data_IF_061981411905
#
_entry.id   IF_061981411905
#
_cell.length_a   1.000
_cell.length_b   1.000
_cell.length_c   1.000
_cell.angle_alpha   90.00
_cell.angle_beta   90.00
_cell.angle_gamma   90.00
#
_symmetry.space_group_name_H-M   'P 1'
#
loop_
_entity.id
_entity.type
_entity.pdbx_description
1 polymer ?
#
# COMPACT_ATOMS: atom_id res chain seq x y z
N UNK A 1 51.59 -6.99 27.68
CA UNK A 1 52.54 -6.41 27.94
C UNK A 1 53.37 -5.43 27.45
N UNK A 2 54.06 -4.79 27.80
CA UNK A 2 54.75 -3.56 27.83
C UNK A 2 54.72 -3.34 26.26
N UNK A 3 54.75 -1.85 26.58
CA UNK A 3 55.21 -0.74 25.61
C UNK A 3 54.54 0.16 25.26
N UNK A 4 55.00 1.65 24.59
CA UNK A 4 55.71 2.55 25.41
C UNK A 4 55.16 3.88 25.29
N UNK A 5 55.21 4.63 25.83
CA UNK A 5 55.31 6.25 25.11
C UNK A 5 56.11 6.68 24.83
N UNK A 6 56.22 7.48 23.82
CA UNK A 6 57.26 7.91 23.22
C UNK A 6 56.81 9.77 23.27
N UNK A 7 57.62 10.59 24.23
CA UNK A 7 57.48 11.49 24.13
C UNK A 7 58.74 11.96 23.74
N UNK A 8 58.79 13.12 22.20
CA UNK A 8 60.05 13.76 22.11
C UNK A 8 59.97 14.69 22.35
N UNK A 9 60.71 15.45 23.28
CA UNK A 9 61.36 16.47 23.85
C UNK A 9 62.46 16.70 22.27
N UNK A 10 62.45 18.09 21.59
CA UNK A 10 63.20 18.33 20.93
C UNK A 10 64.00 19.61 21.44
N UNK A 11 65.20 19.28 22.34
CA UNK A 11 65.95 20.58 22.33
C UNK A 11 67.02 21.19 21.14
N UNK A 12 67.57 22.27 21.49
CA UNK A 12 67.57 23.24 20.29
C UNK A 12 69.69 23.00 20.23
N UNK A 13 70.21 22.52 19.11
CA UNK A 13 71.36 22.88 18.52
C UNK A 13 71.65 23.64 17.96
N UNK A 14 73.12 24.47 18.89
CA UNK A 14 74.17 25.29 18.60
C UNK A 14 74.50 25.63 16.64
N UNK A 15 74.28 26.33 16.21
CA UNK A 15 75.10 26.80 14.65
C UNK A 15 76.02 28.07 15.01
N UNK A 16 77.13 27.17 14.89
CA UNK A 16 79.06 28.00 14.67
C UNK A 16 78.70 29.47 13.72
N UNK A 17 79.25 29.82 14.12
CA UNK A 17 79.98 31.30 13.70
C UNK A 17 80.64 31.19 12.72
N UNK A 18 81.16 31.74 11.41
CA UNK A 18 82.20 32.43 11.24
C UNK A 18 82.26 33.37 9.21
N UNK A 19 83.22 33.99 9.88
CA UNK A 19 83.98 34.76 8.13
C UNK A 19 83.45 36.22 8.20
N UNK A 20 83.95 37.33 7.37
CA UNK A 20 85.41 37.26 7.42
C UNK A 20 85.84 39.01 6.79
N UNK A 21 86.84 39.24 6.75
CA UNK A 21 87.60 40.36 6.22
C UNK A 21 87.38 41.09 5.56
N UNK A 22 87.17 42.63 5.40
CA UNK A 22 87.48 43.25 4.50
C UNK A 22 87.99 44.25 4.70
N UNK A 23 89.29 45.10 4.04
CA UNK A 23 90.52 46.40 4.33
C UNK A 23 90.17 47.24 3.35
N UNK A 24 89.87 48.41 4.30
CA UNK A 24 90.47 49.87 3.29
C UNK A 24 91.18 51.40 3.99
N UNK A 25 91.97 51.41 3.75
CA UNK A 25 92.72 53.04 4.09
C UNK A 25 91.94 53.88 3.13
N UNK A 26 92.11 55.24 3.32
CA UNK A 26 93.20 56.37 4.23
C UNK A 26 92.24 57.01 4.55
N UNK A 27 92.37 57.98 5.52
CA UNK A 27 91.97 59.50 5.75
C UNK A 27 92.19 59.93 7.12
N UNK A 28 92.56 61.31 7.12
CA UNK A 28 93.23 62.09 8.65
C UNK A 28 92.59 62.49 9.48
N UNK A 29 92.60 62.60 10.64
CA UNK A 29 92.50 63.30 11.81
C UNK A 29 92.13 65.12 11.23
N UNK A 30 91.20 65.21 12.42
CA UNK A 30 91.03 66.64 13.25
C UNK A 30 90.12 65.67 14.30
N UNK A 31 90.30 66.84 15.54
CA UNK A 31 89.78 66.07 17.25
C UNK A 31 88.09 66.79 17.25
N UNK A 32 88.04 66.11 18.40
CA UNK A 32 86.37 66.51 18.57
C UNK A 32 86.08 65.57 19.80
N UNK A 33 86.32 65.34 21.15
CA UNK A 33 85.82 64.55 21.99
C UNK A 33 84.47 64.84 22.34
N UNK A 34 83.48 63.98 21.37
CA UNK A 34 82.21 63.82 22.46
C UNK A 34 82.31 62.12 22.59
N UNK A 35 81.75 62.19 23.69
CA UNK A 35 81.21 61.04 24.31
C UNK A 35 79.90 60.99 23.72
N UNK A 36 79.89 60.04 23.30
CA UNK A 36 78.69 59.31 22.50
C UNK A 36 78.49 58.20 23.82
N UNK A 37 77.72 58.52 24.81
CA UNK A 37 77.29 57.24 25.67
C UNK A 37 76.41 56.40 24.94
N UNK A 38 76.69 55.51 24.58
CA UNK A 38 76.16 54.31 24.25
C UNK A 38 75.71 53.43 25.52
N UNK A 39 74.32 54.55 25.58
CA UNK A 39 73.12 53.64 26.38
C UNK A 39 72.50 52.72 25.36
N UNK A 40 73.26 51.42 25.50
CA UNK A 40 72.34 50.25 25.30
C UNK A 40 71.40 50.10 26.29
N UNK A 41 70.40 50.74 26.15
CA UNK A 41 69.64 50.34 27.15
C UNK A 41 68.69 49.88 26.02
N UNK A 42 68.49 48.65 26.44
CA UNK A 42 67.29 46.99 25.25
C UNK A 42 66.34 48.03 25.81
N UNK A 43 65.76 48.27 24.47
CA UNK A 43 63.74 49.23 24.84
C UNK A 43 63.45 47.55 25.48
N UNK A 44 63.03 48.48 26.44
CA UNK A 44 61.87 47.51 27.18
C UNK A 44 60.88 47.43 26.68
N UNK A 45 60.51 47.76 26.30
CA UNK A 45 59.24 47.81 25.12
C UNK A 45 59.79 47.42 23.76
N UNK A 46 58.31 47.19 23.30
CA UNK A 46 58.58 46.75 21.67
C UNK A 46 56.59 47.00 21.09
N UNK A 47 56.80 46.99 19.69
CA UNK A 47 55.50 47.55 19.16
C UNK A 47 54.56 46.40 18.89
N UNK A 48 53.48 46.01 19.22
CA UNK A 48 53.01 44.99 18.56
C UNK A 48 52.46 44.73 17.35
N UNK A 49 52.71 43.62 16.82
CA UNK A 49 52.30 43.13 14.96
C UNK A 49 51.26 43.54 15.00
N UNK A 50 50.72 43.91 13.56
CA UNK A 50 49.50 44.81 13.31
C UNK A 50 48.66 43.34 13.03
N UNK A 51 47.32 44.07 13.72
CA UNK A 51 46.33 43.48 13.40
C UNK A 51 45.98 42.33 12.11
N UNK A 52 46.00 42.43 10.86
CA UNK A 52 46.06 41.86 10.01
C UNK A 52 47.34 40.48 9.58
N UNK A 53 47.98 40.73 10.62
CA UNK A 53 49.27 39.83 11.08
C UNK A 53 48.86 38.90 11.95
N UNK A 54 47.96 39.60 12.69
CA UNK A 54 47.78 38.17 13.37
C UNK A 54 46.86 37.46 13.20
N UNK A 55 45.42 37.76 13.26
CA UNK A 55 43.75 37.61 12.99
C UNK A 55 43.66 36.70 11.39
N UNK A 56 43.06 35.58 11.94
CA UNK A 56 42.98 34.34 10.97
C UNK A 56 44.37 33.64 10.14
N UNK A 57 45.77 34.17 10.43
CA UNK A 57 46.99 33.63 10.28
C UNK A 57 47.14 32.25 11.03
N UNK A 58 48.17 31.62 10.52
CA UNK A 58 48.47 30.39 11.62
C UNK A 58 49.25 30.92 12.64
N UNK A 59 48.87 29.90 13.72
CA UNK A 59 49.70 29.91 14.76
C UNK A 59 51.44 30.28 14.60
N UNK A 60 52.11 28.97 13.66
CA UNK A 60 53.12 29.14 13.45
C UNK A 60 53.78 30.91 13.24
N UNK A 61 53.21 31.29 11.94
CA UNK A 61 53.33 32.76 12.07
C UNK A 61 52.93 33.94 12.51
N UNK A 62 52.22 33.81 13.48
CA UNK A 62 51.78 35.05 14.74
C UNK A 62 53.10 34.70 15.76
N UNK A 63 53.23 33.84 16.40
CA UNK A 63 54.49 33.29 17.16
C UNK A 63 55.98 34.20 16.61
N UNK A 64 56.11 34.04 14.99
CA UNK A 64 57.21 34.36 14.62
C UNK A 64 57.45 35.79 14.70
N UNK A 65 55.96 36.15 14.40
CA UNK A 65 56.05 38.25 14.23
C UNK A 65 56.19 38.54 15.66
N UNK A 66 55.92 38.08 16.36
CA UNK A 66 55.47 38.16 18.15
C UNK A 66 57.49 37.74 18.49
N UNK A 67 58.00 36.86 18.06
CA UNK A 67 59.35 37.13 17.96
C UNK A 67 60.15 38.22 17.58
N UNK A 68 59.61 37.81 16.20
CA UNK A 68 60.68 39.07 15.53
C UNK A 68 60.16 40.62 16.11
N UNK A 69 59.72 40.89 16.84
CA UNK A 69 59.10 41.63 17.32
C UNK A 69 59.74 41.71 18.64
N UNK A 70 60.16 40.79 19.36
CA UNK A 70 61.09 40.94 20.61
C UNK A 70 60.22 40.34 21.67
N UNK A 71 59.34 40.02 21.36
CA UNK A 71 58.51 39.42 22.73
C UNK A 71 59.05 37.56 22.87
N UNK A 72 59.00 37.45 24.01
CA UNK A 72 59.86 36.24 24.63
C UNK A 72 58.48 35.50 25.36
N UNK A 73 57.74 35.76 26.03
CA UNK A 73 56.67 35.24 26.76
C UNK A 73 55.52 34.76 26.16
N UNK A 74 55.37 34.28 25.14
CA UNK A 74 54.58 33.75 24.24
C UNK A 74 54.05 32.34 24.14
N UNK A 75 53.07 32.35 24.79
CA UNK A 75 51.97 30.68 25.13
C UNK A 75 50.79 30.55 24.27
N UNK A 76 50.04 29.56 23.54
CA UNK A 76 49.22 28.54 23.26
C UNK A 76 48.13 28.71 23.64
N UNK A 77 47.15 28.41 23.01
CA UNK A 77 46.14 27.95 23.76
C UNK A 77 45.24 27.61 22.60
N UNK A 78 44.94 25.84 22.91
CA UNK A 78 44.27 25.58 21.92
C UNK A 78 42.59 26.05 22.40
N UNK A 79 42.21 25.98 20.91
CA UNK A 79 40.13 26.36 20.58
C UNK A 79 40.11 24.57 19.77
N UNK A 80 39.67 23.20 20.38
CA UNK A 80 39.49 22.26 20.20
C UNK A 80 38.32 22.05 19.23
N UNK A 81 37.78 22.53 18.42
CA UNK A 81 36.91 23.41 17.49
C UNK A 81 36.71 22.32 16.49
N UNK A 82 38.25 22.02 15.28
CA UNK A 82 38.24 21.65 14.21
C UNK A 82 38.03 20.42 13.84
N UNK A 83 36.71 19.60 13.31
CA UNK A 83 35.99 18.27 12.81
C UNK A 83 37.07 18.35 11.79
N UNK A 84 37.74 18.68 10.72
CA UNK A 84 38.40 18.55 9.47
C UNK A 84 39.48 19.41 9.01
N UNK A 85 40.05 18.76 9.07
CA UNK A 85 41.42 19.58 8.02
C UNK A 85 42.92 18.94 7.63
N UNK A 86 43.88 19.97 6.70
CA UNK A 86 44.76 19.31 6.60
C UNK A 86 45.69 19.29 7.64
N UNK A 87 47.04 18.50 7.62
CA UNK A 87 46.97 18.39 9.28
C UNK A 87 48.47 18.93 8.82
N UNK A 88 49.02 20.04 10.10
CA UNK A 88 50.03 20.60 10.35
C UNK A 88 49.32 22.19 9.77
N UNK A 89 48.10 22.21 8.66
CA UNK A 89 48.17 23.79 8.08
C UNK A 89 46.91 24.33 8.86
N UNK A 90 45.94 23.53 9.56
CA UNK A 90 44.74 24.51 10.06
C UNK A 90 44.77 24.71 11.68
N UNK A 91 45.26 25.85 11.38
CA UNK A 91 45.46 26.42 13.42
C UNK A 91 44.98 27.86 13.14
N UNK A 92 44.56 28.02 12.34
CA UNK A 92 44.33 29.55 12.44
C UNK A 92 43.96 30.31 13.61
N UNK A 93 44.36 31.76 13.68
CA UNK A 93 44.55 32.37 14.99
C UNK A 93 43.30 33.29 15.79
N UNK A 94 42.57 32.87 15.75
CA UNK A 94 41.03 33.67 16.99
C UNK A 94 41.31 35.02 17.73
N UNK A 95 41.86 34.18 18.74
CA UNK A 95 42.08 35.49 19.69
C UNK A 95 43.71 36.04 20.36
N UNK A 96 43.87 37.44 20.54
CA UNK A 96 45.42 37.45 21.02
C UNK A 96 45.47 38.08 22.56
N UNK A 97 45.43 37.93 23.13
CA UNK A 97 45.60 38.66 24.55
C UNK A 97 47.08 38.87 24.88
N UNK A 98 47.43 40.43 25.28
CA UNK A 98 48.27 41.25 25.95
C UNK A 98 48.17 41.20 27.59
N UNK A 99 49.13 40.51 28.14
CA UNK A 99 48.97 41.01 30.02
C UNK A 99 47.77 40.86 30.48
N UNK A 100 46.73 39.64 29.66
CA UNK A 100 45.27 39.85 30.06
C UNK A 100 44.42 40.22 29.88
N UNK A 101 44.64 41.57 28.91
CA UNK A 101 43.65 42.12 27.91
C UNK A 101 43.91 41.64 26.47
N UNK A 102 42.70 41.41 25.74
CA UNK A 102 42.72 41.26 24.76
C UNK A 102 43.62 42.48 23.40
N UNK A 103 43.95 42.29 22.66
CA UNK A 103 44.97 42.74 21.97
C UNK A 103 44.35 44.10 21.57
N UNK A 104 45.12 45.17 21.43
CA UNK A 104 44.97 46.84 20.67
C UNK A 104 46.81 47.40 20.40
N UNK A 105 46.39 47.95 19.43
CA UNK A 105 47.37 48.75 18.95
C UNK A 105 48.32 49.50 19.85
N UNK A 106 49.53 49.34 19.83
CA UNK A 106 50.73 49.55 20.76
C UNK A 106 51.52 49.16 21.49
N UNK A 107 52.49 49.89 21.83
CA UNK A 107 53.71 49.62 22.57
C UNK A 107 53.84 49.06 24.36
N UNK A 108 53.87 47.97 24.49
CA UNK A 108 54.12 47.20 25.70
C UNK A 108 55.31 46.53 25.54
N UNK A 109 55.58 45.85 27.40
CA UNK A 109 56.80 45.54 27.83
C UNK A 109 57.30 44.13 27.09
N UNK A 110 57.97 43.90 26.53
CA UNK A 110 58.58 42.68 25.72
C UNK A 110 58.49 41.35 26.45
N UNK A 111 58.53 41.34 27.72
CA UNK A 111 58.28 40.17 28.66
C UNK A 111 56.54 40.26 29.14
N UNK A 112 56.07 41.66 28.70
CA UNK A 112 54.61 41.01 28.78
C UNK A 112 54.29 39.67 28.58
N UNK A 113 52.97 38.82 29.43
CA UNK A 113 52.25 38.01 28.69
C UNK A 113 51.41 38.19 27.60
N UNK A 114 51.90 37.10 26.65
CA UNK A 114 51.06 37.23 25.36
C UNK A 114 50.30 35.63 25.43
N UNK A 115 49.32 35.26 24.75
CA UNK A 115 48.07 34.52 24.88
C UNK A 115 47.68 34.42 23.67
N UNK A 116 48.28 33.38 22.51
CA UNK A 116 47.38 33.34 21.05
C UNK A 116 46.72 31.93 21.46
N UNK A 117 45.19 32.37 21.14
CA UNK A 117 44.26 31.04 21.19
C UNK A 117 43.92 31.51 20.04
N UNK A 118 44.03 29.63 19.77
CA UNK A 118 43.68 29.59 17.93
C UNK A 118 43.36 28.26 17.85
N UNK A 119 42.74 27.78 16.45
CA UNK A 119 41.68 26.72 16.44
C UNK A 119 42.75 25.36 16.35
N UNK A 120 42.56 23.97 16.51
CA UNK A 120 43.05 23.06 16.69
C UNK A 120 41.93 21.59 16.65
N UNK A 121 42.38 20.88 15.66
CA UNK A 121 41.64 19.60 15.95
C UNK A 121 41.07 19.19 17.09
N UNK A 122 39.57 18.85 16.97
CA UNK A 122 38.91 17.92 18.13
C UNK A 122 39.71 16.54 18.67
N UNK A 123 39.79 16.66 19.86
CA UNK A 123 40.43 15.46 20.53
C UNK A 123 39.82 13.87 19.97
N UNK A 124 39.29 13.69 19.07
CA UNK A 124 38.23 12.81 18.24
C UNK A 124 38.69 12.45 17.16
N UNK A 125 39.81 13.95 16.77
CA UNK A 125 40.02 13.48 15.51
C UNK A 125 41.39 12.34 15.07
N UNK A 126 40.93 11.75 13.77
CA UNK A 126 42.06 10.96 13.35
C UNK A 126 42.54 11.06 11.81
N UNK A 127 43.19 10.79 12.08
CA UNK A 127 44.01 10.42 10.06
C UNK A 127 43.47 8.99 9.92
N UNK A 128 42.95 8.92 8.50
CA UNK A 128 42.22 7.94 7.67
C UNK A 128 43.41 7.60 6.86
N UNK A 129 43.49 6.19 6.94
CA UNK A 129 44.68 5.88 5.96
C UNK A 129 43.90 4.80 4.41
N UNK A 130 43.43 5.54 3.99
CA UNK A 130 42.76 5.06 2.84
C UNK A 130 42.91 4.97 1.42
N UNK A 131 43.25 3.40 0.71
CA UNK A 131 43.77 2.95 -0.45
C UNK A 131 42.57 2.98 -1.28
N UNK A 132 42.34 3.60 -2.64
CA UNK A 132 41.61 3.18 -3.47
C UNK A 132 41.49 1.69 -4.06
N UNK A 133 40.59 1.19 -4.18
CA UNK A 133 40.28 -0.71 -4.01
C UNK A 133 41.34 -1.30 -3.28
N UNK A 134 41.16 -0.65 -2.16
CA UNK A 134 40.94 -1.60 -0.80
C UNK A 134 39.62 -2.52 -0.24
N UNK A 135 39.74 -3.49 0.39
CA UNK A 135 38.41 -4.19 -0.12
C UNK A 135 37.71 -4.02 1.45
N UNK A 136 36.55 -3.85 1.15
CA UNK A 136 35.22 -2.70 1.97
C UNK A 136 35.48 -3.46 3.03
N UNK A 137 35.59 -4.87 3.69
CA UNK A 137 36.08 -5.31 4.84
C UNK A 137 36.67 -4.92 5.85
N UNK A 138 38.20 -4.78 5.33
CA UNK A 138 39.29 -4.16 5.50
C UNK A 138 39.10 -2.29 6.28
N UNK A 139 38.47 -1.68 5.34
CA UNK A 139 38.09 -0.54 5.48
C UNK A 139 36.90 -0.14 6.53
N UNK A 140 36.25 -0.84 6.56
CA UNK A 140 34.88 -0.72 7.13
C UNK A 140 36.00 -1.36 9.09
N UNK A 141 36.43 -2.04 9.07
CA UNK A 141 37.04 -2.74 10.10
C UNK A 141 38.26 -1.69 10.58
N UNK A 142 39.00 -0.92 9.66
CA UNK A 142 40.15 0.37 9.60
C UNK A 142 38.47 1.70 10.97
N UNK A 143 37.80 1.84 10.30
CA UNK A 143 36.66 3.07 9.93
C UNK A 143 36.95 2.38 11.54
N UNK A 144 35.93 1.85 12.07
CA UNK A 144 35.69 1.30 13.21
C UNK A 144 36.78 1.23 14.46
N UNK A 145 37.88 0.89 14.22
CA UNK A 145 39.02 0.70 15.23
C UNK A 145 39.49 2.20 15.38
N UNK A 146 39.04 3.12 14.42
CA UNK A 146 39.42 4.67 14.32
C UNK A 146 38.67 5.33 15.41
N UNK A 147 37.10 4.43 15.49
CA UNK A 147 36.15 5.30 16.59
C UNK A 147 34.77 5.77 15.83
N UNK A 148 35.09 5.84 14.15
CA UNK A 148 33.67 6.36 13.49
C UNK A 148 32.36 4.97 13.78
N UNK A 149 31.49 5.21 14.40
CA UNK A 149 30.32 4.58 14.87
C UNK A 149 29.06 4.61 13.55
N UNK A 150 29.30 5.60 12.89
CA UNK A 150 28.19 5.95 11.76
C UNK A 150 28.48 5.54 10.15
N UNK A 151 28.53 4.42 9.61
CA UNK A 151 29.56 4.16 8.55
C UNK A 151 28.18 3.42 7.58
N UNK A 152 27.93 4.31 6.90
CA UNK A 152 26.88 3.74 5.81
C UNK A 152 27.61 2.95 4.32
N UNK A 153 27.50 1.84 4.15
CA UNK A 153 27.81 1.15 3.12
C UNK A 153 26.72 0.98 2.03
N UNK A 154 27.05 1.57 0.79
CA UNK A 154 26.26 1.56 -0.17
C UNK A 154 26.44 0.74 -1.18
N UNK A 155 26.19 -0.42 -1.86
CA UNK A 155 26.44 -0.77 -2.61
C UNK A 155 26.56 -0.15 -4.36
N UNK A 156 27.27 -0.19 -4.93
CA UNK A 156 27.30 -0.14 -6.55
C UNK A 156 26.72 -1.43 -7.20
N UNK A 157 25.85 -2.02 -7.49
CA UNK A 157 25.49 -3.50 -8.04
C UNK A 157 25.73 -3.54 -9.51
N UNK A 158 26.52 -4.95 -9.53
CA UNK A 158 27.09 -5.20 -10.94
C UNK A 158 26.94 -6.53 -11.33
N UNK A 159 26.77 -6.76 -12.33
CA UNK A 159 26.36 -8.44 -13.05
C UNK A 159 27.95 -9.36 -12.21
N UNK A 160 27.92 -10.00 -12.29
CA UNK A 160 29.37 -10.85 -11.84
C UNK A 160 30.31 -11.21 -13.19
N UNK A 161 29.89 -10.94 -14.32
CA UNK A 161 30.18 -11.55 -15.68
C UNK A 161 31.26 -9.83 -16.11
N UNK A 162 32.59 -10.20 -15.91
CA UNK A 162 33.55 -9.44 -16.33
C UNK A 162 34.24 -8.59 -15.02
N UNK A 163 33.24 -8.47 -13.95
CA UNK A 163 33.64 -7.67 -12.71
C UNK A 163 34.08 -8.33 -11.61
N UNK A 164 34.58 -9.63 -12.05
CA UNK A 164 35.40 -9.89 -10.86
C UNK A 164 36.41 -9.33 -10.24
N UNK A 165 37.64 -8.75 -10.58
CA UNK A 165 38.80 -7.73 -10.27
C UNK A 165 38.19 -6.89 -9.18
N UNK A 166 36.72 -5.99 -9.56
CA UNK A 166 35.69 -4.97 -8.70
C UNK A 166 35.38 -6.03 -7.43
N UNK A 167 35.12 -6.55 -7.47
CA UNK A 167 34.39 -7.82 -6.31
C UNK A 167 34.65 -7.18 -5.00
N UNK A 168 33.39 -6.24 -4.14
CA UNK A 168 33.88 -6.11 -2.64
C UNK A 168 34.98 -4.95 -2.64
N UNK A 169 35.61 -4.17 -3.87
CA UNK A 169 36.08 -2.84 -3.81
C UNK A 169 35.97 -1.54 -3.33
N UNK A 170 36.01 -0.80 -2.36
CA UNK A 170 35.86 0.05 -2.21
C UNK A 170 35.61 1.38 -3.54
N UNK A 171 34.60 2.29 -4.23
CA UNK A 171 34.66 3.26 -5.48
C UNK A 171 34.98 4.79 -4.25
N UNK A 172 33.73 4.91 -3.40
CA UNK A 172 34.38 6.39 -2.48
C UNK A 172 34.34 6.19 -1.45
N UNK A 173 34.90 7.08 -0.59
CA UNK A 173 34.78 6.97 0.93
C UNK A 173 34.66 8.27 1.16
N UNK A 174 33.77 9.09 1.81
CA UNK A 174 33.14 10.22 2.44
C UNK A 174 33.29 10.03 3.71
N UNK A 175 33.59 11.37 4.46
CA UNK A 175 33.05 11.46 5.62
C UNK A 175 32.52 13.19 5.90
N UNK A 176 32.09 12.75 6.50
CA UNK A 176 30.91 13.85 6.74
C UNK A 176 30.79 14.53 5.35
N UNK A 177 30.87 15.85 5.11
CA UNK A 177 30.95 16.37 3.83
C UNK A 177 31.52 16.62 3.16
N UNK A 178 32.62 15.88 3.33
CA UNK A 178 34.03 16.12 2.58
C UNK A 178 34.25 14.72 2.01
N UNK A 179 34.41 14.34 0.85
CA UNK A 179 35.54 13.30 0.11
C UNK A 179 36.47 13.27 0.67
N UNK A 180 37.21 11.93 0.68
CA UNK A 180 38.25 11.24 1.73
C UNK A 180 39.70 12.02 1.23
N UNK A 181 40.32 12.47 1.64
CA UNK A 181 41.69 13.17 1.11
C UNK A 181 42.92 12.37 1.77
N UNK A 182 44.20 12.33 1.01
CA UNK A 182 45.28 12.01 2.16
C UNK A 182 46.07 12.92 3.01
N UNK A 183 46.37 12.78 3.97
CA UNK A 183 47.24 14.03 4.69
C UNK A 183 46.08 15.08 5.61
N UNK A 184 44.55 14.56 5.57
CA UNK A 184 43.80 15.13 6.24
C UNK A 184 43.26 14.48 7.71
N UNK A 185 42.78 14.78 8.72
CA UNK A 185 42.24 14.71 9.86
C UNK A 185 40.84 14.38 9.63
N UNK A 186 40.28 13.70 10.29
CA UNK A 186 38.44 13.96 10.61
C UNK A 186 38.18 13.70 11.61
N UNK A 187 36.90 14.28 11.97
CA UNK A 187 36.35 13.59 13.82
C UNK A 187 35.77 12.48 13.37
N UNK A 188 36.22 11.74 14.52
CA UNK A 188 35.45 10.20 14.56
C UNK A 188 34.04 10.62 14.42
N UNK A 189 33.33 11.39 14.72
CA UNK A 189 32.33 11.70 15.35
C UNK A 189 31.33 12.07 14.01
N UNK A 190 32.09 12.17 12.79
CA UNK A 190 31.54 12.43 11.73
C UNK A 190 31.02 11.58 10.86
N UNK A 191 29.79 11.72 10.31
CA UNK A 191 29.32 10.52 9.28
C UNK A 191 29.89 10.05 8.26
N UNK A 192 30.48 8.36 7.71
CA UNK A 192 30.74 7.72 7.16
C UNK A 192 29.68 7.50 6.09
N UNK A 193 30.35 7.83 4.34
CA UNK A 193 29.24 6.84 3.66
C UNK A 193 30.43 6.53 2.63
N UNK A 194 30.03 5.65 2.31
CA UNK A 194 31.13 4.19 1.57
C UNK A 194 30.48 3.48 0.12
N UNK A 195 30.57 4.20 -0.59
CA UNK A 195 30.54 3.14 -2.11
C UNK A 195 31.43 2.02 -2.28
N UNK A 196 30.23 0.65 -2.18
CA UNK A 196 31.99 -0.10 -2.85
C UNK A 196 30.99 -1.04 -4.22
N UNK A 197 31.92 -1.92 -4.95
CA UNK A 197 31.31 -2.33 -5.72
C UNK A 197 30.38 -4.24 -5.27
N UNK A 198 29.34 -4.23 -4.92
CA UNK A 198 28.89 -5.39 -5.34
C UNK A 198 28.34 -6.30 -6.26
N UNK A 199 29.99 -7.43 -6.77
CA UNK A 199 29.60 -7.76 -7.48
C UNK A 199 28.88 -9.64 -7.34
N UNK A 200 27.55 -9.83 -7.16
CA UNK A 200 26.70 -11.24 -6.49
C UNK A 200 26.04 -11.66 -7.95
N UNK A 201 26.28 -12.75 -7.79
CA UNK A 201 25.12 -13.46 -8.72
C UNK A 201 23.53 -13.16 -8.87
N UNK A 202 23.45 -12.49 -7.21
CA UNK A 202 22.00 -12.07 -6.78
C UNK A 202 21.70 -11.04 -7.49
N UNK A 203 22.75 -10.28 -8.19
CA UNK A 203 22.12 -9.11 -8.71
C UNK A 203 21.81 -9.50 -10.14
N UNK A 204 20.52 -9.06 -10.56
CA UNK A 204 19.93 -8.90 -12.17
C UNK A 204 19.37 -7.56 -12.95
N UNK A 205 19.88 -7.75 -13.73
CA UNK A 205 19.37 -7.24 -14.83
C UNK A 205 18.00 -6.88 -15.16
N UNK A 206 17.13 -5.52 -14.81
CA UNK A 206 15.63 -5.18 -15.58
C UNK A 206 15.76 -5.70 -16.73
N UNK A 207 14.91 -6.69 -17.49
CA UNK A 207 15.02 -6.43 -18.61
C UNK A 207 14.02 -5.62 -19.39
N UNK A 208 14.40 -5.30 -20.74
CA UNK A 208 13.53 -4.33 -21.14
C UNK A 208 11.89 -4.72 -21.46
N UNK A 209 11.62 -6.16 -21.90
CA UNK A 209 10.10 -7.09 -21.47
C UNK A 209 9.53 -6.87 -20.58
N UNK A 210 9.86 -6.74 -19.50
CA UNK A 210 9.38 -6.48 -17.69
C UNK A 210 9.06 -4.96 -17.87
N UNK A 211 9.70 -4.34 -18.44
CA UNK A 211 9.70 -2.25 -18.29
C UNK A 211 7.51 -2.75 -19.57
N UNK A 212 7.96 -3.13 -20.85
CA UNK A 212 7.12 -2.79 -21.72
C UNK A 212 5.76 -3.85 -22.19
N UNK A 213 5.70 -4.39 -20.71
CA UNK A 213 5.09 -5.96 -20.73
C UNK A 213 3.65 -4.76 -20.65
N UNK A 214 2.62 -5.38 -21.43
CA UNK A 214 1.08 -5.10 -21.33
C UNK A 214 0.15 -5.62 -20.30
N UNK A 215 0.51 -6.60 -20.53
CA UNK A 215 -0.12 -7.90 -19.59
C UNK A 215 0.35 -8.84 -18.58
N UNK A 216 -0.58 -9.00 -17.70
CA UNK A 216 0.02 -9.95 -16.68
C UNK A 216 0.56 -11.31 -16.57
N UNK A 217 0.02 -11.94 -17.89
CA UNK A 217 0.19 -13.35 -17.99
C UNK A 217 1.95 -12.81 -19.11
N UNK A 218 2.18 -12.12 -19.66
CA UNK A 218 3.27 -11.45 -20.25
C UNK A 218 4.48 -11.27 -19.12
N UNK A 219 3.99 -10.65 -18.57
CA UNK A 219 5.31 -9.78 -17.69
C UNK A 219 5.07 -11.10 -16.91
N UNK A 220 4.49 -12.11 -16.31
CA UNK A 220 5.19 -13.36 -15.34
C UNK A 220 5.73 -13.59 -15.54
N UNK A 221 5.70 -14.04 -16.87
CA UNK A 221 7.00 -14.89 -17.48
C UNK A 221 7.93 -14.18 -17.61
N UNK A 222 8.20 -13.34 -18.08
CA UNK A 222 9.93 -12.27 -17.96
C UNK A 222 9.92 -11.92 -16.43
N UNK A 223 9.38 -11.50 -15.49
CA UNK A 223 9.99 -11.35 -13.89
C UNK A 223 10.29 -12.91 -13.63
N UNK A 224 10.31 -14.14 -14.05
CA UNK A 224 10.43 -15.28 -13.34
C UNK A 224 11.67 -15.73 -13.84
N UNK A 225 11.51 -15.20 -15.36
CA UNK A 225 13.09 -15.70 -16.37
C UNK A 225 14.25 -14.71 -15.95
N UNK A 226 13.74 -13.23 -15.40
CA UNK A 226 14.67 -12.50 -14.61
C UNK A 226 15.32 -12.88 -13.51
N UNK A 227 14.47 -13.54 -13.18
CA UNK A 227 15.24 -14.37 -11.61
C UNK A 227 14.50 -13.52 -10.89
N UNK A 228 13.35 -12.37 -10.65
CA UNK A 228 13.06 -11.90 -9.14
C UNK A 228 12.40 -13.18 -8.52
N UNK A 229 12.48 -12.59 -6.80
CA UNK A 229 12.08 -13.69 -6.13
C UNK A 229 11.10 -13.16 -5.17
N UNK A 230 10.83 -11.62 -4.88
CA UNK A 230 9.61 -11.23 -4.27
C UNK A 230 9.10 -10.49 -4.72
N UNK A 231 7.66 -10.98 -5.54
CA UNK A 231 6.87 -10.12 -6.46
C UNK A 231 5.64 -10.42 -5.69
N UNK A 232 5.41 -9.28 -5.57
CA UNK A 232 3.39 -8.75 -5.14
C UNK A 232 2.57 -8.20 -6.71
N UNK A 233 1.44 -9.29 -6.51
CA UNK A 233 0.48 -8.46 -7.55
C UNK A 233 -0.38 -8.34 -6.66
N UNK A 234 -0.88 -6.88 -7.24
CA UNK A 234 -2.03 -6.05 -7.05
C UNK A 234 -3.14 -6.08 -7.87
N UNK A 235 -4.45 -6.94 -7.25
CA UNK A 235 -5.79 -6.26 -8.54
C UNK A 235 -6.24 -5.16 -8.02
N UNK A 236 -6.23 -4.22 -8.84
CA UNK A 236 -7.09 -3.33 -9.04
C UNK A 236 -8.36 -2.90 -9.76
N UNK A 237 -9.62 -3.04 -9.13
CA UNK A 237 -11.01 -2.90 -9.67
C UNK A 237 -11.18 -2.54 -10.58
N UNK A 238 -11.31 -2.45 -12.18
CA UNK A 238 -11.27 -1.74 -13.31
C UNK A 238 -12.92 -2.38 -13.95
N UNK A 239 -13.56 -1.55 -14.51
CA UNK A 239 -14.71 -1.58 -14.98
C UNK A 239 -14.71 -1.93 -16.55
N UNK A 240 -13.62 -1.33 -16.86
CA UNK A 240 -13.30 -1.65 -18.39
C UNK A 240 -12.80 -3.41 -18.97
N UNK A 241 -13.80 -3.51 -19.24
CA UNK A 241 -13.30 -5.47 -18.94
C UNK A 241 -12.34 -6.07 -20.43
N UNK A 242 -12.02 -4.65 -21.47
CA UNK A 242 -10.79 -4.45 -21.81
C UNK A 242 -9.58 -4.36 -21.72
N UNK A 243 -9.86 -3.71 -20.53
CA UNK A 243 -8.35 -3.57 -19.59
C UNK A 243 -7.85 -4.99 -18.58
N UNK A 244 -8.87 -5.75 -18.58
CA UNK A 244 -8.48 -6.93 -17.81
C UNK A 244 -7.30 -7.21 -18.09
N UNK A 245 -6.37 -7.29 -16.72
CA UNK A 245 -4.97 -8.17 -17.21
C UNK A 245 -3.72 -7.26 -17.43
N UNK A 246 -4.32 -5.66 -17.85
CA UNK A 246 -3.28 -4.99 -18.21
C UNK A 246 -2.53 -4.50 -16.98
N UNK A 247 -0.87 -4.55 -17.07
CA UNK A 247 -0.94 -3.24 -15.88
C UNK A 247 -0.42 -2.50 -15.77
N UNK A 248 -1.43 -1.41 -14.79
CA UNK A 248 -1.05 -0.52 -14.52
C UNK A 248 -0.21 0.24 -14.15
N UNK A 249 0.97 -0.51 -13.10
CA UNK A 249 2.10 0.10 -12.42
C UNK A 249 2.81 -1.08 -12.18
N UNK A 250 4.09 -0.58 -12.02
CA UNK A 250 5.38 -1.24 -11.56
C UNK A 250 6.10 -0.90 -10.54
N UNK A 251 6.23 -1.12 -9.32
CA UNK A 251 7.00 -0.67 -8.41
C UNK A 251 8.47 -1.24 -7.91
N UNK A 252 9.10 -0.97 -8.16
CA UNK A 252 10.95 -1.76 -7.95
C UNK A 252 11.50 -1.01 -6.45
N UNK A 253 11.60 -1.75 -5.21
CA UNK A 253 11.92 -1.35 -3.89
C UNK A 253 11.34 -0.08 -3.65
N UNK A 254 10.05 0.06 -3.85
CA UNK A 254 9.09 1.32 -3.38
C UNK A 254 9.07 2.53 -4.53
N UNK A 255 10.29 2.18 -5.15
CA UNK A 255 9.90 3.24 -6.61
C UNK A 255 9.18 2.87 -8.04
N UNK A 256 8.39 4.07 -8.19
CA UNK A 256 7.60 3.64 -9.47
C UNK A 256 8.83 3.60 -10.50
N UNK A 257 8.61 2.67 -11.13
CA UNK A 257 9.05 2.32 -12.42
C UNK A 257 9.10 2.93 -13.76
N UNK A 258 9.41 4.17 -13.82
CA UNK A 258 9.28 5.34 -15.08
C UNK A 258 10.53 5.15 -15.79
N UNK A 259 10.37 4.32 -16.94
CA UNK A 259 11.81 4.11 -17.53
C UNK A 259 11.45 4.45 -19.45
N UNK A 260 11.97 5.62 -20.02
CA UNK A 260 12.13 5.64 -21.31
C UNK A 260 13.39 6.45 -21.55
N UNK A 261 14.15 5.95 -21.03
CA UNK A 261 15.75 5.90 -21.11
C UNK A 261 16.68 4.66 -21.33
N UNK A 262 17.62 4.44 -22.46
CA UNK A 262 18.43 2.89 -22.11
C UNK A 262 19.28 2.79 -20.74
N UNK A 263 19.22 3.37 -19.98
CA UNK A 263 19.51 2.98 -18.93
C UNK A 263 19.22 1.87 -18.19
N UNK A 264 20.71 0.75 -18.46
CA UNK A 264 20.21 -0.36 -17.26
C UNK A 264 20.38 -0.41 -16.34
N UNK A 265 19.34 -1.02 -15.80
CA UNK A 265 19.12 -1.20 -14.16
C UNK A 265 19.62 -2.64 -13.52
N UNK A 266 20.34 -2.56 -12.70
CA UNK A 266 20.68 -3.59 -12.26
C UNK A 266 20.78 -3.38 -10.35
N UNK A 267 19.73 -4.45 -10.02
CA UNK A 267 19.08 -4.52 -8.67
C UNK A 267 19.33 -6.31 -8.19
N UNK A 268 18.95 -5.93 -6.50
CA UNK A 268 18.80 -7.71 -6.29
C UNK A 268 17.60 -8.06 -6.36
N UNK A 269 17.81 -9.41 -6.74
CA UNK A 269 16.89 -10.51 -6.93
C UNK A 269 15.35 -10.65 -5.77
N UNK A 270 16.09 -10.15 -4.70
CA UNK A 270 14.80 -10.04 -3.53
C UNK A 270 14.66 -8.53 -3.36
N UNK A 271 14.62 -7.95 -4.67
CA UNK A 271 14.20 -6.23 -4.46
C UNK A 271 13.06 -6.77 -4.70
N UNK A 272 12.01 -6.08 -3.50
CA UNK A 272 10.68 -6.31 -3.92
C UNK A 272 10.30 -5.84 -5.18
N UNK A 273 9.50 -6.34 -5.84
CA UNK A 273 8.47 -5.94 -7.34
C UNK A 273 7.33 -5.27 -7.06
N UNK A 274 6.20 -5.11 -6.98
CA UNK A 274 4.97 -4.66 -6.74
C UNK A 274 4.55 -4.24 -7.93
N UNK A 275 3.23 -5.01 -8.24
CA UNK A 275 2.88 -5.13 -10.13
C UNK A 275 1.15 -4.74 -9.42
N UNK A 276 0.78 -3.40 -10.04
CA UNK A 276 -0.48 -3.40 -9.82
C UNK A 276 -1.08 -3.77 -11.48
N UNK A 277 -2.58 -4.03 -11.76
CA UNK A 277 -2.93 -4.61 -12.99
C UNK A 277 -4.55 -4.01 -12.80
N UNK A 278 -4.95 -4.12 -13.83
CA UNK A 278 -6.31 -3.95 -13.87
C UNK A 278 -6.95 -5.33 -13.85
N UNK A 279 -8.77 -5.14 -12.82
CA UNK A 279 -9.10 -6.40 -12.88
C UNK A 279 -10.43 -6.28 -12.72
N UNK A 280 -11.00 -6.85 -14.05
CA UNK A 280 -12.52 -6.92 -14.28
C UNK A 280 -13.05 -8.43 -13.19
N UNK A 281 -12.61 -9.28 -12.21
CA UNK A 281 -13.45 -10.16 -11.82
C UNK A 281 -14.38 -9.64 -11.35
N UNK A 282 -14.47 -8.67 -10.36
CA UNK A 282 -15.51 -8.02 -9.40
C UNK A 282 -16.53 -7.94 -9.98
N UNK A 283 -16.45 -7.35 -11.44
CA UNK A 283 -17.65 -6.74 -12.29
C UNK A 283 -18.32 -8.04 -12.99
N UNK A 284 -19.74 -7.35 -13.38
CA UNK A 284 -19.82 -8.06 -14.36
C UNK A 284 -21.05 -6.94 -15.50
N UNK A 285 -21.24 -7.94 -16.82
CA UNK A 285 -22.32 -6.65 -17.63
C UNK A 285 -23.45 -7.39 -17.19
N UNK A 286 -24.35 -6.71 -17.30
CA UNK A 286 -26.01 -6.46 -16.75
C UNK A 286 -26.47 -7.28 -18.35
N UNK A 287 -27.93 -8.04 -18.49
CA UNK A 287 -28.55 -8.40 -19.54
C UNK A 287 -28.97 -7.45 -20.19
N UNK A 288 -29.00 -7.17 -21.46
CA UNK A 288 -29.46 -6.05 -22.01
C UNK A 288 -30.57 -5.96 -22.01
N UNK A 289 -31.48 -6.93 -21.88
CA UNK A 289 -33.09 -7.30 -21.64
C UNK A 289 -33.33 -8.30 -20.96
N UNK A 290 -34.97 -8.21 -20.27
CA UNK A 290 -35.55 -9.63 -19.45
C UNK A 290 -36.24 -9.88 -20.22
N UNK A 291 -36.23 -10.44 -21.10
CA UNK A 291 -37.09 -11.49 -22.32
C UNK A 291 -38.40 -12.32 -21.34
N UNK A 292 -38.24 -12.51 -20.31
CA UNK A 292 -38.62 -13.82 -19.54
C UNK A 292 -40.14 -12.94 -18.40
N UNK A 293 -41.41 -13.49 -18.06
CA UNK A 293 -42.17 -13.24 -17.70
C UNK A 293 -42.03 -13.61 -16.05
N UNK A 294 -41.58 -14.91 -15.75
CA UNK A 294 -41.38 -15.52 -15.01
C UNK A 294 -40.13 -15.43 -13.70
N UNK A 295 -40.24 -15.49 -12.97
CA UNK A 295 -39.67 -15.81 -11.06
C UNK A 295 -38.55 -16.37 -11.56
N UNK A 296 -38.40 -17.64 -11.67
CA UNK A 296 -37.38 -18.47 -11.52
C UNK A 296 -36.37 -18.56 -13.09
N UNK A 297 -37.10 -17.84 -14.18
CA UNK A 297 -36.69 -17.46 -15.32
C UNK A 297 -35.30 -16.53 -15.52
N UNK A 298 -36.29 -15.71 -14.69
CA UNK A 298 -35.43 -14.25 -14.44
C UNK A 298 -34.18 -14.51 -13.43
N UNK A 299 -34.83 -14.97 -12.19
CA UNK A 299 -33.25 -15.63 -11.18
C UNK A 299 -32.40 -16.14 -12.03
N UNK A 300 -32.59 -16.97 -12.65
CA UNK A 300 -31.54 -18.05 -13.34
C UNK A 300 -30.72 -16.89 -14.45
N UNK A 301 -31.55 -16.23 -15.10
CA UNK A 301 -30.57 -14.91 -15.97
C UNK A 301 -29.44 -14.22 -15.44
N UNK A 302 -29.64 -13.37 -13.91
CA UNK A 302 -29.16 -12.96 -13.10
C UNK A 302 -27.50 -13.87 -12.50
N UNK A 303 -28.09 -14.83 -11.73
CA UNK A 303 -27.68 -15.93 -11.54
C UNK A 303 -26.24 -15.98 -12.77
N UNK A 304 -26.41 -16.41 -13.66
CA UNK A 304 -26.00 -17.41 -14.92
C UNK A 304 -24.90 -15.76 -15.45
N UNK A 305 -25.72 -14.38 -15.60
CA UNK A 305 -24.90 -13.07 -15.52
C UNK A 305 -23.85 -12.74 -14.62
N UNK A 306 -23.75 -13.75 -13.67
CA UNK A 306 -22.68 -13.31 -12.66
C UNK A 306 -22.95 -12.69 -11.67
N UNK A 307 -24.52 -12.53 -11.42
CA UNK A 307 -25.10 -11.79 -10.13
C UNK A 307 -25.61 -12.89 -9.32
N UNK A 308 -24.88 -13.11 -8.13
CA UNK A 308 -25.44 -14.36 -7.22
C UNK A 308 -26.40 -13.90 -5.95
N UNK A 309 -26.33 -12.58 -5.43
CA UNK A 309 -27.58 -11.93 -4.75
C UNK A 309 -29.16 -11.71 -5.31
N UNK A 310 -29.77 -12.78 -5.64
CA UNK A 310 -30.99 -12.49 -6.25
C UNK A 310 -31.93 -13.15 -5.10
N UNK A 311 -32.63 -12.08 -5.08
CA UNK A 311 -34.16 -11.86 -4.19
C UNK A 311 -35.20 -11.74 -4.51
N UNK A 312 -36.21 -12.26 -4.32
CA UNK A 312 -37.47 -11.50 -4.64
C UNK A 312 -38.62 -11.79 -3.75
N UNK A 313 -39.26 -10.34 -4.19
CA UNK A 313 -40.38 -9.20 -3.54
C UNK A 313 -41.91 -9.61 -3.92
N UNK A 314 -42.89 -9.99 -3.32
CA UNK A 314 -44.28 -10.53 -3.70
C UNK A 314 -45.10 -9.13 -3.49
N UNK A 315 -45.68 -8.80 -4.68
CA UNK A 315 -46.78 -7.19 -4.45
C UNK A 315 -48.20 -8.27 -4.54
N UNK A 316 -49.00 -7.72 -3.53
CA UNK A 316 -50.74 -8.51 -3.57
C UNK A 316 -51.13 -8.12 -4.95
N UNK A 317 -52.37 -8.91 -5.57
CA UNK A 317 -52.87 -8.65 -6.42
C UNK A 317 -54.03 -9.71 -6.69
N UNK A 318 -55.07 -9.35 -6.93
CA UNK A 318 -56.40 -9.99 -7.08
C UNK A 318 -56.46 -10.56 -8.42
N UNK A 319 -56.00 -10.52 -9.62
CA UNK A 319 -56.00 -10.70 -11.03
C UNK A 319 -55.10 -11.90 -10.96
N UNK A 320 -55.59 -13.08 -10.80
CA UNK A 320 -55.38 -14.44 -10.51
C UNK A 320 -54.66 -14.69 -11.71
N UNK A 321 -54.74 -14.18 -12.86
CA UNK A 321 -53.94 -14.38 -14.08
C UNK A 321 -52.19 -13.81 -14.18
N UNK A 322 -52.20 -12.45 -12.86
CA UNK A 322 -51.09 -12.09 -13.24
C UNK A 322 -49.94 -12.90 -11.92
N UNK A 323 -50.63 -13.76 -11.45
CA UNK A 323 -49.63 -14.68 -10.16
C UNK A 323 -48.23 -15.09 -10.78
N UNK A 324 -47.55 -14.87 -10.16
CA UNK A 324 -46.31 -15.27 -10.57
C UNK A 324 -45.72 -14.84 -11.32
N UNK A 325 -46.29 -13.34 -12.03
CA UNK A 325 -45.52 -12.34 -13.29
C UNK A 325 -44.51 -11.18 -12.42
N UNK A 326 -43.28 -11.01 -12.96
CA UNK A 326 -42.47 -10.02 -12.78
C UNK A 326 -43.00 -9.01 -12.91
N UNK A 327 -43.23 -8.04 -12.39
CA UNK A 327 -43.04 -6.45 -12.23
C UNK A 327 -41.90 -5.66 -12.62
N UNK A 328 -40.94 -5.83 -12.18
CA UNK A 328 -40.39 -4.87 -12.55
C UNK A 328 -38.60 -5.83 -11.52
N UNK A 329 -37.85 -5.49 -11.97
CA UNK A 329 -36.39 -5.65 -11.81
C UNK A 329 -35.63 -4.87 -11.29
N UNK A 330 -35.00 -4.70 -10.33
CA UNK A 330 -34.51 -3.60 -9.06
C UNK A 330 -32.87 -3.73 -8.78
N UNK A 331 -31.62 -3.33 -8.80
CA UNK A 331 -30.73 -3.18 -8.65
C UNK A 331 -30.01 -2.29 -7.97
N UNK A 332 -29.90 -2.86 -7.21
CA UNK A 332 -29.35 -1.74 -5.73
C UNK A 332 -30.43 -0.65 -5.26
N UNK A 333 -31.85 -1.11 -5.38
CA UNK A 333 -33.24 -0.28 -5.56
C UNK A 333 -33.32 0.15 -6.60
N UNK A 334 -32.64 0.22 -8.02
CA UNK A 334 -32.82 1.07 -9.09
C UNK A 334 -33.35 -0.02 -9.92
N UNK A 335 -34.66 0.56 -10.53
CA UNK A 335 -35.33 -0.29 -11.83
C UNK A 335 -34.06 -0.44 -12.81
N UNK A 336 -34.45 -1.04 -13.28
CA UNK A 336 -33.63 -1.86 -14.05
C UNK A 336 -33.13 -1.15 -15.75
N UNK A 337 -34.64 -0.98 -16.18
CA UNK A 337 -34.79 -0.10 -16.89
C UNK A 337 -34.33 1.68 -17.28
N UNK A 338 -33.79 2.24 -15.82
CA UNK A 338 -33.11 3.20 -15.42
C UNK A 338 -31.85 3.18 -15.03
N UNK A 339 -31.23 1.79 -15.67
CA UNK A 339 -29.99 1.57 -15.26
C UNK A 339 -29.03 1.64 -16.87
N UNK A 340 -28.37 3.21 -16.81
CA UNK A 340 -27.51 3.54 -18.08
C UNK A 340 -26.37 2.90 -18.02
N UNK A 341 -25.64 2.25 -16.59
CA UNK A 341 -23.83 1.67 -16.70
C UNK A 341 -24.76 0.22 -16.63
N UNK A 342 -24.10 -0.63 -17.98
CA UNK A 342 -24.42 -1.85 -17.73
C UNK A 342 -23.34 -3.04 -17.31
N UNK A 343 -22.33 -2.34 -16.66
CA UNK A 343 -21.31 -3.05 -16.45
C UNK A 343 -20.94 -2.94 -14.56
N UNK A 344 -21.54 -3.71 -14.05
CA UNK A 344 -21.60 -3.21 -12.03
C UNK A 344 -21.18 -4.40 -11.00
N UNK A 345 -20.85 -4.22 -10.24
CA UNK A 345 -20.28 -5.06 -8.93
C UNK A 345 -21.20 -6.68 -9.11
N UNK A 346 -20.38 -7.58 -8.95
CA UNK A 346 -21.16 -8.67 -8.73
C UNK A 346 -21.91 -8.83 -7.44
N UNK A 347 -21.64 -8.43 -6.69
CA UNK A 347 -22.26 -8.06 -5.17
C UNK A 347 -23.34 -7.62 -4.91
N UNK A 348 -23.87 -6.64 -6.22
CA UNK A 348 -24.52 -5.81 -6.28
C UNK A 348 -26.24 -6.60 -6.05
N UNK A 349 -27.24 -6.11 -5.29
CA UNK A 349 -28.18 -6.87 -4.97
C UNK A 349 -29.86 -6.50 -6.13
N UNK A 350 -30.06 -8.20 -6.42
CA UNK A 350 -30.90 -7.86 -8.10
C UNK A 350 -32.47 -8.26 -7.09
N UNK A 351 -33.22 -7.74 -6.79
CA UNK A 351 -34.82 -7.97 -6.46
C UNK A 351 -35.56 -8.33 -7.38
N UNK A 352 -36.42 -9.24 -7.64
CA UNK A 352 -37.49 -9.58 -8.41
C UNK A 352 -38.64 -8.94 -7.51
N UNK A 353 -39.46 -8.21 -8.05
CA UNK A 353 -40.77 -7.64 -7.95
C UNK A 353 -41.86 -7.97 -8.69
N UNK A 354 -42.90 -9.15 -7.90
CA UNK A 354 -43.65 -10.14 -8.87
C UNK A 354 -45.49 -9.78 -8.64
N UNK A 355 -45.84 -10.37 -9.23
CA UNK A 355 -47.23 -10.51 -8.61
C UNK A 355 -47.75 -11.64 -8.03
N UNK A 356 -48.52 -11.66 -6.56
CA UNK A 356 -48.98 -12.27 -5.50
C UNK A 356 -50.91 -12.39 -5.79
N UNK A 357 -51.43 -13.63 -6.10
CA UNK A 357 -52.37 -13.84 -6.00
C UNK A 357 -53.04 -14.69 -4.97
N UNK A 358 -52.01 -15.27 -4.47
CA UNK A 358 -52.81 -16.41 -3.38
C UNK A 358 -53.89 -16.31 -2.53
N UNK A 359 -54.12 -15.01 -2.05
CA UNK A 359 -55.64 -14.48 -1.26
C UNK A 359 -56.82 -14.82 -2.50
N UNK A 360 -56.32 -14.16 -3.55
CA UNK A 360 -57.69 -13.96 -4.65
C UNK A 360 -57.72 -15.51 -5.24
N UNK A 361 -56.90 -16.50 -5.41
CA UNK A 361 -56.63 -17.84 -5.77
C UNK A 361 -57.49 -18.57 -4.65
N UNK A 362 -57.06 -18.61 -3.29
CA UNK A 362 -57.87 -18.84 -1.45
C UNK A 362 -59.20 -18.50 -2.16
N UNK A 363 -59.53 -17.06 -2.22
CA UNK A 363 -60.71 -16.85 -2.03
C UNK A 363 -61.93 -17.93 -3.34
N UNK A 364 -61.18 -17.75 -4.48
CA UNK A 364 -62.09 -18.38 -6.16
C UNK A 364 -62.11 -19.82 -5.46
N UNK A 365 -61.49 -20.09 -4.69
CA UNK A 365 -61.06 -21.95 -4.27
C UNK A 365 -62.32 -22.12 -3.39
N UNK A 366 -62.28 -21.28 -2.21
CA UNK A 366 -63.21 -21.37 -1.69
C UNK A 366 -64.83 -21.27 -1.92
N UNK A 367 -64.89 -20.31 -2.95
CA UNK A 367 -66.24 -20.19 -3.78
C UNK A 367 -66.78 -21.27 -4.70
N UNK A 368 -65.89 -21.63 -5.29
CA UNK A 368 -66.25 -22.62 -6.07
C UNK A 368 -66.07 -24.37 -5.20
N UNK A 369 -65.61 -24.16 -4.49
CA UNK A 369 -65.95 -25.45 -3.28
C UNK A 369 -67.62 -24.96 -2.80
N UNK A 370 -67.79 -23.98 -1.79
CA UNK A 370 -68.98 -23.60 -2.10
C UNK A 370 -70.05 -24.19 -2.65
N UNK A 371 -69.75 -23.23 -3.98
CA UNK A 371 -70.61 -24.05 -5.02
C UNK A 371 -70.96 -25.10 -5.47
N UNK A 372 -69.42 -26.13 -5.37
CA UNK A 372 -69.73 -27.70 -5.73
C UNK A 372 -70.73 -28.05 -4.33
N UNK A 373 -70.36 -27.45 -3.34
CA UNK A 373 -71.44 -28.15 -2.10
C UNK A 373 -72.81 -28.08 -2.58
N UNK A 374 -73.31 -26.75 -2.53
CA UNK A 374 -74.71 -26.02 -2.95
C UNK A 374 -74.99 -26.86 -4.36
N UNK A 375 -74.76 -27.35 -4.92
CA UNK A 375 -74.79 -28.04 -6.49
C UNK A 375 -74.92 -29.24 -6.17
N UNK A 376 -74.12 -29.85 -5.35
CA UNK A 376 -74.61 -31.23 -4.63
C UNK A 376 -75.30 -31.48 -4.15
N UNK A 377 -75.89 -30.85 -2.74
CA UNK A 377 -76.94 -30.96 -2.29
C UNK A 377 -78.14 -30.43 -2.70
N UNK A 378 -78.46 -29.74 -4.23
CA UNK A 378 -79.66 -29.36 -4.66
C UNK A 378 -80.03 -30.89 -5.42
N UNK A 379 -78.34 -31.48 -6.12
CA UNK A 379 -78.67 -32.50 -6.77
C UNK A 379 -79.17 -34.15 -5.89
N UNK A 380 -78.75 -34.02 -4.45
CA UNK A 380 -78.96 -34.92 -3.60
C UNK A 380 -80.65 -34.79 -3.37
N UNK A 381 -81.17 -33.02 -3.28
CA UNK A 381 -82.57 -33.06 -3.27
C UNK A 381 -83.59 -33.16 -4.22
N UNK A 382 -82.90 -32.99 -5.28
CA UNK A 382 -83.62 -33.34 -6.71
C UNK A 382 -83.96 -35.43 -6.89
N UNK A 383 -82.93 -36.12 -6.25
CA UNK A 383 -83.13 -37.38 -6.40
C UNK A 383 -83.92 -37.78 -4.85
N UNK A 384 -83.81 -37.47 -4.05
CA UNK A 384 -84.44 -37.24 -2.82
C UNK A 384 -86.17 -37.25 -3.02
N UNK A 385 -86.24 -36.24 -3.48
CA UNK A 385 -87.62 -35.65 -4.14
C UNK A 385 -88.27 -37.06 -5.06
N UNK A 386 -87.32 -37.39 -5.82
CA UNK A 386 -87.82 -37.98 -6.96
C UNK A 386 -87.92 -39.58 -6.50
N UNK A 387 -87.56 -40.14 -5.50
CA UNK A 387 -87.25 -41.51 -5.11
C UNK A 387 -88.32 -41.48 -3.68
N UNK A 388 -89.12 -40.29 -3.44
CA UNK A 388 -90.28 -39.59 -2.31
C UNK A 388 -91.23 -39.98 -3.33
N UNK A 389 -91.37 -39.36 -4.48
CA UNK A 389 -92.26 -39.71 -5.57
C UNK A 389 -92.64 -41.01 -6.18
N UNK A 390 -91.51 -41.38 -6.41
CA UNK A 390 -91.44 -42.74 -6.61
C UNK A 390 -92.07 -44.11 -5.81
N UNK A 391 -92.16 -43.89 -4.58
CA UNK A 391 -92.17 -44.63 -3.00
C UNK A 391 -93.75 -43.98 -3.07
N UNK A 392 -94.35 -42.76 -3.28
CA UNK A 392 -95.61 -42.77 -3.04
C UNK A 392 -96.16 -43.04 -3.82
N UNK A 393 -95.93 -43.32 -5.13
CA UNK A 393 -96.87 -44.06 -6.51
C UNK A 393 -96.63 -45.29 -6.23
N UNK A 394 -94.94 -46.29 -5.39
CA UNK A 394 -95.61 -47.36 -4.98
C UNK A 394 -96.69 -47.81 -3.94
N UNK A 395 -96.76 -46.98 -3.19
CA UNK A 395 -97.25 -47.07 -1.84
C UNK A 395 -98.89 -47.15 -2.19
N UNK A 396 -99.38 -46.05 -2.87
CA UNK A 396 -100.94 -46.00 -2.53
C UNK A 396 -101.48 -47.27 -3.84
N UNK A 397 -101.06 -48.16 -4.73
CA UNK A 397 -100.75 -49.29 -5.46
C UNK A 397 -101.03 -50.31 -4.62
N UNK A 398 -100.40 -50.63 -3.58
CA UNK A 398 -100.94 -51.73 -2.60
C UNK A 398 -101.73 -51.98 -1.47
N UNK A 399 -102.21 -50.91 -1.11
CA UNK A 399 -102.85 -51.10 -0.39
C UNK A 399 -104.35 -50.66 -0.32
N UNK A 400 -104.89 -50.43 -1.59
CA UNK A 400 -106.41 -50.11 -1.92
C UNK A 400 -106.97 -51.85 -1.76
N UNK A 401 -108.08 -52.41 -0.68
CA UNK A 401 -108.52 -53.23 -0.93
C UNK A 401 -110.18 -53.06 -0.80
N UNK A 402 -110.73 -53.71 -1.40
CA UNK A 402 -112.22 -53.68 -1.74
C UNK A 402 -112.77 -54.98 -1.10
N UNK A 403 -113.60 -55.19 -0.16
CA UNK A 403 -113.90 -56.45 0.72
C UNK A 403 -115.20 -57.25 -0.69
N UNK A 404 -115.70 -56.59 -1.21
CA UNK A 404 -116.69 -56.75 -2.36
C UNK A 404 -117.44 -56.12 -3.31
N UNK A 405 -117.67 -56.37 -4.32
CA UNK A 405 -118.33 -55.48 -5.37
C UNK A 405 -118.80 -53.75 -4.56
N UNK A 406 -120.00 -54.25 -4.05
CA UNK A 406 -120.49 -52.97 -3.44
C UNK A 406 -119.25 -52.27 -2.72
N UNK A 407 -118.47 -52.58 -2.11
CA UNK A 407 -117.37 -51.50 -1.66
C UNK A 407 -116.71 -50.88 -2.83
N UNK A 408 -116.31 -51.46 -3.76
CA UNK A 408 -115.86 -51.45 -4.96
C UNK A 408 -116.35 -49.97 -6.15
N UNK A 409 -117.69 -50.12 -5.99
CA UNK A 409 -119.00 -49.32 -6.52
C UNK A 409 -119.07 -48.08 -5.80
N UNK A 410 -119.31 -48.32 -4.74
CA UNK A 410 -119.55 -47.15 -3.40
C UNK A 410 -118.25 -45.91 -3.62
N UNK A 411 -116.71 -46.72 -3.80
CA UNK A 411 -115.68 -45.72 -3.75
C UNK A 411 -115.31 -45.64 -4.72
N UNK A 412 -116.52 -45.65 -6.31
CA UNK A 412 -116.19 -45.26 -7.59
C UNK A 412 -115.17 -46.32 -8.36
N UNK A 413 -114.71 -47.12 -7.84
CA UNK A 413 -113.40 -48.01 -8.23
C UNK A 413 -114.17 -49.38 -9.28
N UNK A 414 -115.35 -49.07 -9.43
CA UNK A 414 -115.85 -50.20 -10.45
C UNK A 414 -115.87 -49.69 -11.50
N UNK A 415 -115.60 -50.67 -12.91
CA UNK A 415 -114.75 -51.87 -12.73
C UNK A 415 -113.25 -51.94 -12.53
N UNK A 416 -112.66 -52.78 -11.64
CA UNK A 416 -111.62 -52.56 -11.65
C UNK A 416 -110.83 -53.72 -11.94
N UNK A 417 -109.77 -53.06 -12.78
CA UNK A 417 -109.31 -54.35 -13.71
C UNK A 417 -107.79 -54.98 -13.03
N UNK A 418 -107.66 -56.08 -13.41
CA UNK A 418 -106.29 -57.01 -13.39
C UNK A 418 -105.51 -56.14 -13.38
N UNK A 419 -104.65 -56.14 -12.45
CA UNK A 419 -103.03 -55.13 -12.37
C UNK A 419 -103.27 -53.42 -11.40
N UNK A 420 -104.64 -53.26 -11.34
CA UNK A 420 -104.87 -52.23 -11.30
C UNK A 420 -104.45 -52.28 -9.29
N UNK A 421 -104.47 -51.35 -8.94
CA UNK A 421 -104.78 -51.19 -7.14
C UNK A 421 -106.17 -51.55 -6.74
N UNK A 422 -106.44 -52.45 -5.51
CA UNK A 422 -107.91 -52.63 -5.29
C UNK A 422 -108.57 -53.92 -6.27
N UNK A 423 -107.93 -54.43 -7.36
CA UNK A 423 -108.18 -55.58 -7.85
C UNK A 423 -108.11 -57.12 -6.97
N UNK A 424 -108.92 -58.03 -6.62
CA UNK A 424 -108.50 -59.40 -6.29
C UNK A 424 -109.65 -60.21 -6.64
N UNK A 425 -108.82 -61.43 -7.00
CA UNK A 425 -109.95 -62.48 -7.47
C UNK A 425 -111.40 -62.55 -7.07
N UNK A 426 -111.88 -62.17 -5.87
CA UNK A 426 -112.62 -62.14 -5.19
C UNK A 426 -114.03 -61.27 -5.83
N UNK A 427 -113.43 -60.27 -6.37
CA UNK A 427 -114.12 -59.30 -7.08
C UNK A 427 -114.25 -59.99 -8.66
N UNK A 428 -113.92 -60.93 -9.15
CA UNK A 428 -113.53 -61.11 -10.47
C UNK A 428 -114.35 -62.44 -10.39
N UNK A 429 -115.73 -62.72 -10.31
CA UNK A 429 -116.10 -64.38 -10.41
C UNK A 429 -116.19 -65.25 -11.68
N UNK A 430 -115.70 -64.53 -13.06
CA UNK A 430 -115.63 -64.88 -13.68
C UNK A 430 -114.55 -65.15 -14.46
N UNK A 431 -113.63 -64.63 -13.73
CA UNK A 431 -112.07 -64.42 -14.12
C UNK A 431 -111.52 -63.94 -15.10
N UNK A 432 -112.19 -63.32 -15.81
CA UNK A 432 -111.94 -62.34 -17.39
C UNK A 432 -110.82 -61.30 -16.90
N UNK A 433 -110.38 -61.00 -16.32
CA UNK A 433 -110.15 -59.90 -15.50
C UNK A 433 -110.49 -58.20 -15.36
N UNK A 434 -111.65 -58.44 -15.60
CA UNK A 434 -112.43 -57.45 -14.99
C UNK A 434 -113.37 -57.46 -13.89
N UNK A 435 -113.35 -57.31 -12.38
CA UNK A 435 -113.52 -57.08 -11.32
C UNK A 435 -115.23 -56.07 -11.14
N UNK A 436 -116.03 -56.89 -11.11
CA UNK A 436 -117.34 -55.63 -10.64
C UNK A 436 -117.52 -55.52 -11.66
N UNK A 437 -117.61 -55.86 -12.59
CA UNK A 437 -118.33 -55.31 -13.98
C UNK A 437 -120.00 -55.52 -13.94
N UNK A 438 -120.77 -56.43 -13.70
CA UNK A 438 -122.16 -56.73 -13.41
C UNK A 438 -122.89 -55.92 -11.96
#
# INVERSE_FOLDING_TARGET
MFTGKITQKVTSVFLKKSRKFFNRKTGIIAGGTLAIIFITGQLTTAELPKKEKLYGQQYATVVKHFQEAGFENIQGKEINDLEFGKIGENNPVEVVSVDGEKWKEGWVRKNAPIVISYHAPKEDTVEVKFSPSSKIADVEKELSKLGFKQIDMIPILLIEKGNEDKKDRVDTLQIGNHLYQTGYFYSASLPVKLTYFDVSQDNIRVPENVIDAESKSELEKHIKVAGFTDIKWEAVADKDKSNHEKIQKITLGGVELRLRTKQEIVIKKETPIVIAYSDFSSFAELPTTISTTKIADTKKLFIDGGFPQVTEVATDTNEISKNGQVIAVEIDGKVFSDINDKVIKKDSQVVIKYWNAEKAIAEKALKDEEARIVAEAKRQTKVRVQNQIQQFAGNTSQNVYYPNCKAARQAGAAPVYRGQPGYGPHLDRDGDGIGCER
#
